data_IF_505941542540
#
_entry.id   IF_505941542540
#
_cell.length_a   1.000
_cell.length_b   1.000
_cell.length_c   1.000
_cell.angle_alpha   90.00
_cell.angle_beta   90.00
_cell.angle_gamma   90.00
#
_symmetry.space_group_name_H-M   'P 1'
#
loop_
_entity.id
_entity.type
_entity.pdbx_description
1 polymer ?
#
# COMPACT_ATOMS: atom_id res chain seq x y z
N UNK A 1 9.54 8.39 29.45
CA UNK A 1 8.97 8.97 27.77
C UNK A 1 9.23 8.12 27.10
N UNK A 2 7.60 7.10 26.52
CA UNK A 2 7.43 5.87 25.67
C UNK A 2 8.47 6.38 24.85
N UNK A 3 9.86 5.50 23.98
CA UNK A 3 10.04 5.43 22.28
C UNK A 3 9.86 4.20 22.48
N UNK A 4 9.34 4.30 20.70
CA UNK A 4 9.14 2.46 20.50
C UNK A 4 10.63 2.68 19.19
N UNK A 5 10.62 1.62 18.92
CA UNK A 5 11.71 0.73 17.84
C UNK A 5 10.80 -0.29 16.99
N UNK A 6 10.82 0.81 15.55
CA UNK A 6 9.85 -0.09 14.92
C UNK A 6 10.92 0.20 13.40
N UNK A 7 10.90 -0.49 12.41
CA UNK A 7 11.36 -0.63 11.04
C UNK A 7 10.36 0.51 9.73
N UNK A 8 10.79 0.77 8.70
CA UNK A 8 9.96 0.91 8.35
C UNK A 8 8.19 0.48 7.46
N UNK A 9 8.75 -0.50 7.33
CA UNK A 9 7.83 -1.78 7.11
C UNK A 9 6.19 -1.63 8.77
N UNK A 10 6.50 -1.81 9.40
CA UNK A 10 6.41 -1.21 10.60
C UNK A 10 5.04 -0.27 10.76
N UNK A 11 6.14 0.57 10.53
CA UNK A 11 5.48 2.20 10.34
C UNK A 11 4.08 2.40 9.52
N UNK A 12 4.74 1.98 8.16
CA UNK A 12 3.61 1.93 7.31
C UNK A 12 2.34 0.77 7.71
N UNK A 13 2.76 0.06 8.26
CA UNK A 13 1.57 -1.13 8.82
C UNK A 13 0.84 -0.64 9.64
N UNK A 14 1.29 0.05 10.46
CA UNK A 14 0.57 1.14 12.00
C UNK A 14 -0.50 2.07 11.10
N UNK A 15 0.73 2.89 10.02
CA UNK A 15 -0.22 3.94 9.61
C UNK A 15 -1.47 3.28 8.81
N UNK A 16 -1.24 2.42 8.16
CA UNK A 16 -2.77 1.98 7.19
C UNK A 16 -3.53 1.52 8.32
N UNK A 17 -3.45 0.66 9.43
CA UNK A 17 -4.48 0.26 10.31
C UNK A 17 -4.84 1.75 11.18
N UNK A 18 -4.04 2.80 11.48
CA UNK A 18 -4.87 4.18 11.89
C UNK A 18 -5.79 4.73 10.71
N UNK A 19 -4.90 4.46 9.39
CA UNK A 19 -5.88 5.03 8.40
C UNK A 19 -7.47 4.51 7.96
N UNK A 20 -7.71 3.34 8.89
CA UNK A 20 -8.29 2.77 8.60
C UNK A 20 -8.87 1.71 7.69
N UNK A 21 -7.66 0.91 7.38
CA UNK A 21 -7.55 0.23 6.45
C UNK A 21 -8.39 -1.19 6.81
N UNK A 22 -9.26 -1.87 6.22
CA UNK A 22 -9.91 -3.36 6.08
C UNK A 22 -9.34 -4.25 5.48
N UNK A 23 -8.83 -4.14 4.14
CA UNK A 23 -8.39 -4.90 3.67
C UNK A 23 -7.38 -4.68 2.78
N UNK A 24 -6.07 -6.09 3.76
CA UNK A 24 -4.72 -5.45 2.71
C UNK A 24 -4.45 -7.18 2.20
N UNK A 25 -3.90 -7.32 0.74
CA UNK A 25 -3.79 -7.88 -0.36
C UNK A 25 -2.30 -7.90 -0.57
N UNK A 26 -1.82 -8.97 -1.02
CA UNK A 26 -0.51 -9.32 -0.97
C UNK A 26 0.14 -10.46 -1.76
N UNK A 27 1.07 -10.46 -2.87
CA UNK A 27 2.04 -11.06 -3.10
C UNK A 27 3.48 -11.12 -2.93
N UNK A 28 4.12 -12.04 -2.00
CA UNK A 28 4.95 -11.88 -1.52
C UNK A 28 6.45 -11.28 -2.16
N UNK A 29 7.01 -10.42 -2.05
CA UNK A 29 8.09 -9.74 -2.41
C UNK A 29 9.01 -8.83 -1.43
N UNK A 30 10.01 -8.98 -1.30
CA UNK A 30 10.70 -8.60 -0.42
C UNK A 30 11.43 -6.90 -0.72
N UNK A 31 10.97 -6.23 -0.15
CA UNK A 31 10.71 -5.86 1.43
C UNK A 31 9.32 -5.46 1.54
N UNK A 32 8.40 -5.36 1.02
CA UNK A 32 7.16 -5.53 0.89
C UNK A 32 6.13 -6.26 1.86
N UNK A 33 6.80 -8.13 2.06
CA UNK A 33 6.36 -8.82 2.33
C UNK A 33 5.78 -8.54 4.07
N UNK A 34 6.76 -8.35 4.37
CA UNK A 34 6.90 -7.75 5.89
C UNK A 34 5.71 -6.87 6.28
N UNK A 35 5.12 -5.98 5.52
CA UNK A 35 4.17 -5.15 6.09
C UNK A 35 3.08 -5.69 6.35
N UNK A 36 2.54 -6.37 4.88
CA UNK A 36 1.34 -7.65 5.25
C UNK A 36 1.47 -8.32 6.03
N UNK A 37 2.68 -8.80 6.47
CA UNK A 37 2.74 -9.94 7.90
C UNK A 37 2.88 -9.30 8.83
N UNK A 38 3.34 -7.76 8.72
CA UNK A 38 2.71 -7.10 10.56
C UNK A 38 1.51 -7.08 10.67
N UNK A 39 0.63 -6.49 9.50
CA UNK A 39 -0.83 -6.14 9.57
C UNK A 39 -1.26 -7.87 9.59
N UNK A 40 -0.88 -8.54 9.35
CA UNK A 40 -1.57 -10.09 9.92
C UNK A 40 -1.82 -10.38 11.26
N UNK A 41 -0.43 -10.56 11.99
CA UNK A 41 -0.28 -10.50 12.68
C UNK A 41 -0.86 -9.59 14.01
N UNK A 42 -1.07 -8.37 13.43
CA UNK A 42 -2.08 -7.78 14.49
C UNK A 42 -3.52 -7.01 13.76
N UNK A 43 -3.97 -8.58 12.87
CA UNK A 43 -5.27 -8.15 12.10
C UNK A 43 -6.20 -7.77 12.88
N UNK A 44 -6.61 -8.28 14.73
CA UNK A 44 -7.63 -7.65 15.69
C UNK A 44 -7.16 -6.49 16.40
N UNK A 45 -7.65 -5.43 15.96
CA UNK A 45 -7.90 -4.22 16.46
C UNK A 45 -8.68 -3.09 17.34
N UNK A 46 -8.70 -2.86 17.91
CA UNK A 46 -9.26 -1.89 19.04
C UNK A 46 -9.98 -0.49 17.80
N UNK A 47 -11.35 -0.72 17.35
CA UNK A 47 -12.32 0.41 16.40
C UNK A 47 -12.54 1.53 17.45
N UNK A 48 -12.90 1.35 18.77
CA UNK A 48 -13.60 2.43 19.04
C UNK A 48 -12.97 1.88 20.81
N UNK A 49 -13.03 3.61 21.64
CA UNK A 49 -12.48 4.11 23.01
C UNK A 49 -13.57 3.05 24.15
N UNK A 50 -14.64 2.65 23.38
CA UNK A 50 -15.76 1.84 24.07
C UNK A 50 -15.74 0.47 24.21
N UNK A 51 -14.01 -0.02 23.48
CA UNK A 51 -14.00 -1.87 23.65
C UNK A 51 -14.71 -2.45 22.60
N UNK A 52 -14.91 -1.95 21.31
CA UNK A 52 -15.58 -2.71 19.93
C UNK A 52 -14.13 -2.98 19.15
N UNK A 53 -14.39 -3.93 18.85
CA UNK A 53 -13.68 -4.68 17.88
C UNK A 53 -13.46 -4.43 16.32
N UNK A 54 -12.65 -4.47 15.83
CA UNK A 54 -12.33 -4.59 14.38
C UNK A 54 -11.62 -5.64 13.95
N UNK A 55 -11.31 -6.09 12.54
CA UNK A 55 -10.50 -6.40 11.88
C UNK A 55 -9.96 -5.95 10.36
N UNK A 56 -8.32 -6.45 10.00
CA UNK A 56 -8.07 -6.04 9.18
C UNK A 56 -7.84 -7.45 8.44
N UNK A 57 -8.46 -8.13 7.26
CA UNK A 57 -8.42 -9.14 6.71
C UNK A 57 -7.52 -8.99 5.78
N UNK A 58 -6.70 -9.97 5.66
CA UNK A 58 -4.90 -9.85 5.21
C UNK A 58 -5.32 -11.29 4.24
N UNK A 59 -4.89 -10.89 3.02
CA UNK A 59 -5.19 -12.33 1.79
C UNK A 59 -3.69 -12.09 0.99
N UNK A 60 -2.95 -13.10 1.24
CA UNK A 60 -1.54 -13.58 0.30
C UNK A 60 -2.69 -13.98 -1.13
N UNK A 61 -2.05 -13.75 -2.28
CA UNK A 61 -2.79 -14.11 -2.82
C UNK A 61 -1.85 -14.71 -4.47
N UNK A 62 -2.24 -15.18 -5.52
CA UNK A 62 -1.61 -15.78 -6.59
C UNK A 62 -0.50 -14.97 -7.22
N UNK A 63 -0.78 -13.94 -7.25
CA UNK A 63 0.61 -12.78 -7.92
C UNK A 63 -0.20 -11.40 -7.51
N UNK A 64 0.72 -10.56 -8.17
CA UNK A 64 0.27 -9.02 -8.00
C UNK A 64 -0.50 -8.37 -8.61
N UNK A 65 -0.68 -9.14 -9.80
CA UNK A 65 -2.07 -9.09 -10.98
C UNK A 65 -3.49 -9.08 -9.92
N UNK A 66 -3.84 -10.00 -9.15
CA UNK A 66 -4.81 -11.17 -8.49
C UNK A 66 -4.77 -9.95 -7.23
N UNK A 67 -3.35 -9.30 -6.34
CA UNK A 67 -3.88 -8.39 -5.25
C UNK A 67 -4.04 -7.20 -5.50
N UNK A 68 -4.01 -6.40 -6.89
CA UNK A 68 -4.55 -4.79 -7.09
C UNK A 68 -5.83 -4.82 -7.18
N UNK A 69 -5.95 -6.10 -7.74
CA UNK A 69 -8.09 -6.19 -8.40
C UNK A 69 -8.19 -6.60 -7.45
N UNK A 70 -8.10 -7.09 -6.66
CA UNK A 70 -8.80 -8.05 -5.59
C UNK A 70 -9.37 -6.74 -4.05
N UNK A 71 -7.76 -5.48 -4.31
CA UNK A 71 -7.57 -4.67 -3.26
C UNK A 71 -8.97 -4.01 -3.89
N UNK A 72 -8.61 -3.72 -4.96
CA UNK A 72 -9.67 -2.22 -5.83
C UNK A 72 -11.00 -2.90 -5.86
N UNK A 73 -11.58 -4.42 -5.88
CA UNK A 73 -12.88 -4.71 -5.72
C UNK A 73 -13.18 -4.84 -4.39
N UNK A 74 -12.20 -4.80 -3.03
CA UNK A 74 -12.55 -4.65 -2.12
C UNK A 74 -13.08 -3.31 -1.66
N UNK A 75 -12.14 -2.14 -2.66
CA UNK A 75 -12.77 -0.81 -2.41
C UNK A 75 -13.89 -0.42 -2.42
N UNK A 76 -14.45 -1.22 -3.81
CA UNK A 76 -15.52 -1.04 -4.45
C UNK A 76 -17.24 -1.15 -3.34
N UNK A 77 -16.52 -1.91 -2.81
CA UNK A 77 -18.03 -2.48 -1.53
C UNK A 77 -18.06 -0.54 -0.45
N UNK A 78 -16.79 -0.29 -0.62
CA UNK A 78 -16.80 0.99 0.47
C UNK A 78 -15.51 1.09 1.77
N UNK A 79 -14.67 -0.17 1.48
CA UNK A 79 -13.91 -0.44 2.63
C UNK A 79 -12.51 0.05 1.59
N UNK A 80 -12.01 0.46 3.02
CA UNK A 80 -10.61 0.91 2.97
C UNK A 80 -9.85 -0.25 2.26
N UNK A 81 -8.80 -0.08 1.03
CA UNK A 81 -8.15 -1.41 0.95
C UNK A 81 -6.91 -1.11 0.25
N UNK A 82 -5.91 -1.79 0.64
CA UNK A 82 -4.51 -1.41 -0.03
C UNK A 82 -4.07 -2.98 -0.17
N UNK A 83 -2.91 -2.74 -1.14
CA UNK A 83 -1.90 -3.94 -1.13
C UNK A 83 -0.45 -3.06 -1.19
N UNK A 84 0.21 -4.21 -1.16
CA UNK A 84 1.96 -3.90 -1.04
C UNK A 84 2.62 -4.31 -1.88
N UNK A 85 3.69 -3.91 -2.42
CA UNK A 85 4.73 -4.44 -3.91
C UNK A 85 6.15 -3.87 -3.44
N UNK A 86 7.00 -4.38 -4.77
CA UNK A 86 8.46 -3.55 -5.35
C UNK A 86 8.17 -3.65 -6.37
N UNK A 87 9.21 -3.19 -7.36
CA UNK A 87 9.58 -2.67 -8.51
C UNK A 87 9.06 -3.68 -9.39
N UNK A 88 9.40 -5.15 -9.28
CA UNK A 88 8.95 -6.29 -10.01
C UNK A 88 7.24 -6.41 -10.27
N UNK A 89 6.90 -6.58 -8.89
CA UNK A 89 5.61 -6.55 -9.06
C UNK A 89 4.76 -5.36 -9.07
N UNK A 90 4.81 -4.45 -8.83
CA UNK A 90 4.47 -2.61 -9.16
C UNK A 90 4.48 -2.92 -11.01
N UNK A 91 5.11 -3.38 -11.60
CA UNK A 91 5.34 -3.38 -13.00
C UNK A 91 3.80 -4.60 -13.33
N UNK A 92 3.48 -5.25 -12.42
CA UNK A 92 2.62 -6.47 -13.03
C UNK A 92 1.44 -5.59 -12.44
N UNK A 93 1.13 -4.77 -11.20
CA UNK A 93 -0.18 -4.21 -11.15
C UNK A 93 -0.18 -3.09 -11.94
N UNK A 94 0.05 -2.76 -13.44
CA UNK A 94 0.10 -1.30 -13.83
C UNK A 94 -1.49 -0.87 -14.22
N UNK A 95 -1.58 -2.25 -15.10
CA UNK A 95 -3.46 -2.33 -16.03
C UNK A 95 -3.83 -2.08 -14.71
N UNK A 96 -3.96 -2.92 -13.66
CA UNK A 96 -5.05 -2.79 -12.52
C UNK A 96 -4.85 -0.90 -11.89
N UNK A 97 -3.91 -0.64 -11.92
CA UNK A 97 -3.56 1.20 -11.51
C UNK A 97 -4.36 1.45 -12.59
N UNK A 98 -4.29 1.45 -13.68
CA UNK A 98 -4.95 2.44 -15.02
C UNK A 98 -6.42 1.95 -15.05
N UNK A 99 -6.96 0.91 -14.35
CA UNK A 99 -8.33 0.61 -14.50
C UNK A 99 -8.93 1.21 -13.25
N UNK A 100 -8.00 1.75 -12.32
CA UNK A 100 -8.40 1.98 -10.99
C UNK A 100 -8.33 3.42 -11.42
N UNK A 101 -7.57 3.97 -12.06
CA UNK A 101 -7.60 5.44 -12.07
C UNK A 101 -9.22 5.94 -13.04
N UNK A 102 -9.07 5.06 -14.14
CA UNK A 102 -10.08 5.19 -14.84
C UNK A 102 -11.75 5.26 -14.80
N UNK A 103 -11.30 4.66 -13.12
CA UNK A 103 -13.02 4.23 -12.86
C UNK A 103 -13.24 4.82 -11.58
N UNK A 104 -12.50 5.71 -11.04
CA UNK A 104 -12.34 6.93 -10.19
C UNK A 104 -12.42 5.63 -8.96
N UNK A 105 -11.15 4.32 -8.35
CA UNK A 105 -11.14 3.70 -7.24
C UNK A 105 -10.23 4.02 -7.00
N UNK A 106 -10.63 4.84 -5.34
CA UNK A 106 -9.69 4.69 -4.55
C UNK A 106 -8.74 4.03 -3.66
N UNK A 107 -7.75 2.91 -4.03
CA UNK A 107 -7.23 1.79 -3.99
C UNK A 107 -5.78 2.35 -3.56
N UNK A 108 -4.92 2.21 -2.80
CA UNK A 108 -3.83 2.60 -2.11
C UNK A 108 -2.99 1.39 -2.57
N UNK A 109 -1.77 2.28 -2.82
CA UNK A 109 -0.30 0.74 -3.32
C UNK A 109 0.63 1.85 -2.53
N UNK A 110 1.37 0.60 -1.55
CA UNK A 110 2.85 0.73 -1.05
C UNK A 110 3.34 -0.06 -2.28
N UNK A 111 4.38 1.00 -2.26
CA UNK A 111 5.44 0.52 -3.47
C UNK A 111 7.06 1.14 -2.68
N UNK A 112 7.67 -0.09 -2.37
CA UNK A 112 8.45 -0.08 -1.67
C UNK A 112 9.95 -0.03 -2.82
N UNK A 113 10.75 0.52 -2.47
CA UNK A 113 11.78 0.56 -3.49
C UNK A 113 13.20 -0.16 -3.09
N UNK A 114 13.83 -0.64 -4.17
CA UNK A 114 14.60 -1.61 -4.08
C UNK A 114 15.86 -1.45 -4.95
N UNK A 115 16.80 -1.74 -4.95
CA UNK A 115 17.90 -1.58 -6.30
C UNK A 115 17.19 -2.85 -7.65
N UNK A 116 17.16 -1.64 -8.55
CA UNK A 116 16.50 -2.01 -9.68
C UNK A 116 17.74 -2.37 -10.99
N UNK A 117 17.54 -2.56 -12.15
CA UNK A 117 16.07 -3.21 -12.70
C UNK A 117 15.76 -4.56 -12.73
N UNK A 118 14.37 -4.62 -13.03
CA UNK A 118 14.14 -6.32 -13.05
C UNK A 118 14.07 -6.62 -11.27
N UNK A 119 14.64 -7.81 -11.29
CA UNK A 119 14.57 -8.33 -10.00
C UNK A 119 15.49 -8.22 -9.43
N UNK A 120 16.08 -6.90 -9.64
CA UNK A 120 17.71 -5.94 -9.08
C UNK A 120 17.94 -6.79 -7.40
N UNK A 121 18.18 -6.19 -6.44
CA UNK A 121 18.69 -6.63 -5.64
C UNK A 121 17.79 -6.14 -4.26
N UNK A 122 17.36 -7.48 -4.18
CA UNK A 122 15.89 -7.13 -3.11
C UNK A 122 16.15 -7.09 -1.89
N UNK A 123 17.82 -7.31 -1.42
CA UNK A 123 17.78 -6.69 0.07
C UNK A 123 18.76 -5.63 0.18
N UNK A 124 18.36 -4.87 -0.96
CA UNK A 124 19.49 -3.62 -1.09
C UNK A 124 17.96 -2.27 -1.52
N UNK A 125 17.99 -1.32 -0.78
CA UNK A 125 17.15 0.09 -1.09
C UNK A 125 17.92 0.36 -2.41
N UNK A 126 16.63 1.11 -2.96
CA UNK A 126 17.29 1.91 -4.24
C UNK A 126 16.30 3.20 -4.34
N UNK A 127 16.15 4.10 -5.19
CA UNK A 127 15.48 5.34 -5.06
C UNK A 127 15.58 5.67 -6.57
N UNK A 128 14.80 4.41 -7.35
CA UNK A 128 15.30 4.75 -9.33
C UNK A 128 13.81 5.04 -9.35
N UNK A 129 12.82 4.25 -8.64
CA UNK A 129 11.55 3.94 -9.01
C UNK A 129 10.15 5.40 -9.42
N UNK A 130 10.42 6.58 -8.35
CA UNK A 130 9.87 7.52 -8.83
C UNK A 130 8.84 7.79 -10.08
N UNK A 131 10.24 7.88 -10.68
CA UNK A 131 9.32 7.91 -12.42
C UNK A 131 8.52 6.74 -12.67
N UNK A 132 8.81 5.96 -12.37
CA UNK A 132 7.78 4.66 -12.48
C UNK A 132 6.59 4.87 -11.72
N UNK A 133 6.00 5.46 -10.45
CA UNK A 133 5.22 5.39 -10.05
C UNK A 133 4.35 6.48 -10.31
N UNK A 134 4.90 7.65 -11.03
CA UNK A 134 3.99 8.95 -11.51
C UNK A 134 3.82 8.76 -13.06
N UNK A 135 4.07 8.22 -13.79
CA UNK A 135 4.44 7.85 -15.13
C UNK A 135 4.14 6.32 -15.34
N UNK A 136 3.65 5.53 -14.77
CA UNK A 136 3.30 4.01 -15.16
C UNK A 136 1.82 3.47 -15.77
N UNK A 137 1.69 3.54 -16.62
CA UNK A 137 0.04 2.97 -17.42
C UNK A 137 -0.12 3.38 -18.36
N UNK A 138 -0.95 3.37 -18.81
CA UNK A 138 -0.85 3.60 -20.63
C UNK A 138 -2.41 4.47 -20.60
N UNK A 139 -2.18 6.09 -21.65
CA UNK A 139 -3.11 7.09 -21.60
C UNK A 139 -3.16 7.68 -20.42
N UNK A 140 -3.46 8.35 -20.10
CA UNK A 140 -3.89 9.71 -19.09
C UNK A 140 -4.78 8.99 -17.64
N UNK A 141 -4.32 9.44 -16.43
CA UNK A 141 -5.46 9.26 -15.48
C UNK A 141 -5.00 10.25 -14.27
N UNK A 142 -5.70 10.39 -13.40
CA UNK A 142 -5.36 10.73 -12.06
C UNK A 142 -5.02 9.87 -10.93
N UNK A 143 -3.62 9.92 -10.46
CA UNK A 143 -2.96 9.10 -9.76
C UNK A 143 -2.50 10.40 -8.02
N UNK A 144 -2.12 10.11 -7.28
CA UNK A 144 -1.37 10.38 -5.95
C UNK A 144 -0.30 9.72 -5.75
N UNK A 145 1.13 10.70 -6.12
CA UNK A 145 2.23 9.87 -5.36
C UNK A 145 2.62 10.66 -4.30
N UNK A 146 2.97 9.48 -3.30
CA UNK A 146 3.07 10.50 -1.71
C UNK A 146 4.82 9.96 -1.50
N UNK A 147 6.11 10.27 -1.01
CA UNK A 147 7.18 9.72 -0.80
C UNK A 147 7.63 10.14 0.27
N UNK A 148 7.59 8.80 1.48
CA UNK A 148 8.11 9.14 2.71
C UNK A 148 9.38 9.38 2.74
N UNK A 149 10.17 10.22 3.52
CA UNK A 149 11.61 10.17 3.60
C UNK A 149 12.14 10.06 4.99
N UNK A 150 11.28 9.75 5.82
CA UNK A 150 11.30 9.02 7.47
C UNK A 150 10.32 8.50 7.57
N UNK A 151 10.57 7.32 8.99
CA UNK A 151 9.52 6.74 9.70
C UNK A 151 8.36 7.52 10.07
N UNK A 152 8.54 8.17 10.63
CA UNK A 152 7.27 9.26 10.88
C UNK A 152 6.33 9.27 9.88
N UNK A 153 7.38 10.38 8.83
CA UNK A 153 6.21 10.23 7.56
C UNK A 153 5.91 9.03 6.88
N UNK A 154 6.37 7.23 7.04
CA UNK A 154 6.10 6.35 7.02
C UNK A 154 4.36 6.48 7.50
N UNK A 155 4.87 6.59 8.59
CA UNK A 155 3.26 6.32 9.67
C UNK A 155 2.39 7.46 9.36
N UNK A 156 2.49 8.53 9.12
CA UNK A 156 1.58 9.58 8.66
C UNK A 156 1.41 9.51 7.27
N UNK A 157 2.05 9.48 6.20
CA UNK A 157 1.76 8.87 4.90
C UNK A 157 0.93 8.19 4.32
N UNK A 158 1.08 7.00 5.20
CA UNK A 158 0.22 5.84 5.13
C UNK A 158 -1.16 6.01 5.79
N UNK A 159 -1.52 6.57 6.57
CA UNK A 159 -2.88 6.77 7.00
C UNK A 159 -3.04 8.06 6.25
N UNK A 160 -2.39 8.66 5.58
CA UNK A 160 -3.40 10.11 4.56
C UNK A 160 -3.34 9.61 3.07
N UNK A 161 -2.51 8.65 2.52
CA UNK A 161 -2.80 7.84 1.37
C UNK A 161 -4.29 7.48 1.34
N UNK A 162 -4.83 6.76 2.24
CA UNK A 162 -6.47 6.75 2.01
C UNK A 162 -7.40 7.32 2.36
N UNK A 163 -7.15 9.02 3.09
CA UNK A 163 -7.70 10.28 3.48
C UNK A 163 -7.74 10.86 1.83
N UNK A 164 -6.77 10.83 1.20
CA UNK A 164 -6.35 11.34 -0.46
C UNK A 164 -6.90 10.71 -1.09
N UNK A 165 -6.89 9.17 -0.96
CA UNK A 165 -7.89 8.31 -1.95
C UNK A 165 -9.26 8.39 -2.21
N UNK A 166 -9.67 8.60 -1.15
CA UNK A 166 -11.24 8.76 -0.81
C UNK A 166 -11.70 9.77 -1.42
N UNK A 167 -10.96 11.13 -0.60
CA UNK A 167 -11.25 12.51 -1.27
C UNK A 167 -10.84 12.63 -2.29
N UNK A 168 -10.38 12.41 -3.24
CA UNK A 168 -10.41 12.77 -4.56
C UNK A 168 -10.78 11.49 -5.59
N UNK A 169 -10.77 10.20 -4.99
CA UNK A 169 -11.34 8.67 -6.00
C UNK A 169 -10.55 8.72 -7.02
N UNK A 170 -9.06 8.43 -6.46
CA UNK A 170 -7.73 8.38 -7.35
C UNK A 170 -7.29 7.29 -6.82
N UNK A 171 -6.27 6.33 -7.32
CA UNK A 171 -5.32 5.88 -6.40
C UNK A 171 -4.45 6.77 -6.37
N UNK A 172 -3.76 5.66 -5.03
CA UNK A 172 -2.52 6.58 -4.30
C UNK A 172 -1.39 5.64 -4.47
N UNK A 173 -0.01 5.90 -4.90
CA UNK A 173 1.07 5.48 -4.90
C UNK A 173 1.51 5.89 -3.71
N UNK A 174 1.81 4.58 -2.44
CA UNK A 174 2.89 5.13 -1.43
C UNK A 174 4.28 4.84 -1.72
N UNK A 175 5.00 5.20 -2.30
CA UNK A 175 6.22 5.05 -2.34
C UNK A 175 7.48 5.28 -1.15
N UNK A 176 8.29 4.27 -0.37
CA UNK A 176 8.77 4.13 0.95
C UNK A 176 9.83 3.68 -0.03
#
# INVERSE_FOLDING_TARGET
>A
EGRIFLSGNQAVALGKILGGCRVQTYYPITPAADESEYIEAHEIIKTTTDGGQGAVIVLQTEDEIAAVNMASGATLTGARAATSTSGPGFSLMVEGLSWAGNNEVPVVITYYQRGAPSTGLPTRHGQDDLRFAVHAGHGEFARIVLASGDLEECYYDAATAFNYAERFQVPVIHLV
#
